data_IF_562955268925
#
_entry.id   IF_562955268925
#
_cell.length_a   1.000
_cell.length_b   1.000
_cell.length_c   1.000
_cell.angle_alpha   90.00
_cell.angle_beta   90.00
_cell.angle_gamma   90.00
#
_symmetry.space_group_name_H-M   'P 1'
#
loop_
_entity.id
_entity.type
_entity.pdbx_description
1 polymer ?
#
# COMPACT_ATOMS: atom_id res chain seq x y z
N UNK A 1 15.09 34.93 1.69
CA UNK A 1 15.93 34.07 0.52
C UNK A 1 14.95 33.83 -0.24
N UNK A 2 15.94 34.11 -1.66
CA UNK A 2 15.34 33.74 -3.03
C UNK A 2 14.68 32.83 -3.53
N UNK A 3 15.14 31.42 -3.22
CA UNK A 3 14.27 30.29 -3.52
C UNK A 3 13.31 30.12 -3.06
N UNK A 4 12.57 30.47 -1.79
CA UNK A 4 11.54 30.06 -1.30
C UNK A 4 10.64 31.34 -1.09
N UNK A 5 10.53 32.49 -1.67
CA UNK A 5 10.51 33.81 -1.83
C UNK A 5 10.15 34.68 -0.32
N UNK A 6 11.18 34.67 0.92
CA UNK A 6 10.79 35.11 2.24
C UNK A 6 11.25 36.48 2.07
N UNK A 7 11.28 37.14 1.88
CA UNK A 7 11.42 38.58 2.47
C UNK A 7 11.70 39.37 0.65
N UNK A 8 11.36 38.64 -0.06
CA UNK A 8 11.61 39.27 -1.93
C UNK A 8 10.88 37.92 -2.70
N UNK A 9 10.47 39.20 -3.91
CA UNK A 9 10.31 37.61 -5.35
C UNK A 9 10.88 37.20 -5.22
N UNK A 10 10.10 35.76 -5.51
CA UNK A 10 11.50 34.12 -5.96
C UNK A 10 11.72 34.68 -6.98
N UNK A 11 13.12 34.89 -7.04
CA UNK A 11 14.17 35.01 -8.01
C UNK A 11 15.15 33.62 -8.50
N UNK A 12 15.07 32.61 -9.25
CA UNK A 12 15.75 31.05 -9.18
C UNK A 12 17.22 31.50 -9.36
N UNK A 13 17.56 32.78 -10.43
CA UNK A 13 18.76 32.58 -10.93
C UNK A 13 19.39 33.28 -9.91
N UNK A 14 19.16 34.10 -9.74
CA UNK A 14 19.92 34.81 -8.22
C UNK A 14 20.09 33.98 -7.16
N UNK A 15 19.07 33.45 -6.60
CA UNK A 15 19.41 32.21 -5.54
C UNK A 15 20.04 30.81 -6.32
N UNK A 16 20.55 30.68 -7.87
CA UNK A 16 21.57 30.15 -8.12
C UNK A 16 22.48 30.43 -7.74
N UNK A 17 23.37 31.96 -8.39
CA UNK A 17 24.48 32.24 -8.15
C UNK A 17 24.83 32.77 -7.09
N UNK A 18 24.01 32.99 -5.59
CA UNK A 18 24.34 33.13 -4.06
C UNK A 18 24.68 32.01 -3.46
N UNK A 19 23.59 31.03 -3.74
CA UNK A 19 24.26 29.39 -2.98
C UNK A 19 25.41 29.02 -3.78
N UNK A 20 25.25 28.95 -4.94
CA UNK A 20 27.15 28.91 -5.86
C UNK A 20 28.19 29.25 -5.02
N UNK A 21 28.28 30.49 -4.93
CA UNK A 21 29.34 31.54 -4.19
C UNK A 21 29.49 31.25 -2.38
N UNK A 22 27.91 30.51 -1.95
CA UNK A 22 28.24 29.96 -0.31
C UNK A 22 28.77 28.55 -0.56
N UNK A 23 28.11 27.67 -1.66
CA UNK A 23 28.98 26.09 -1.94
C UNK A 23 30.18 26.91 -1.83
N UNK A 24 30.66 27.02 -2.84
CA UNK A 24 32.13 27.01 -3.01
C UNK A 24 32.98 27.92 -1.90
N UNK A 25 32.44 28.52 -1.13
CA UNK A 25 33.02 29.33 0.53
C UNK A 25 32.95 27.92 1.58
N UNK A 26 32.50 26.61 1.49
CA UNK A 26 32.57 25.47 2.24
C UNK A 26 31.02 25.20 2.87
N UNK A 27 30.34 26.45 2.99
CA UNK A 27 28.95 25.88 3.79
C UNK A 27 28.34 24.87 3.63
N UNK A 28 28.20 23.80 4.60
CA UNK A 28 27.42 22.85 4.49
C UNK A 28 25.79 22.96 4.07
N UNK A 29 25.28 23.66 4.72
CA UNK A 29 24.15 23.76 3.94
C UNK A 29 23.89 24.54 2.61
N UNK A 30 24.61 25.20 2.43
CA UNK A 30 24.68 25.83 0.96
C UNK A 30 25.23 24.54 -0.30
N UNK A 31 26.13 23.85 0.22
CA UNK A 31 26.28 22.84 -0.71
C UNK A 31 25.63 21.66 -0.64
N UNK A 32 24.77 21.43 0.16
CA UNK A 32 22.93 20.95 0.13
C UNK A 32 22.57 21.56 -0.56
N UNK A 33 22.25 22.57 -0.35
CA UNK A 33 21.01 23.25 -1.35
C UNK A 33 21.95 23.29 -2.70
N UNK A 34 22.69 23.68 -2.71
CA UNK A 34 23.49 23.53 -4.53
C UNK A 34 23.10 22.52 -4.78
N UNK A 35 23.06 21.06 -4.35
CA UNK A 35 23.22 19.86 -5.14
C UNK A 35 21.90 19.62 -5.77
N UNK A 36 20.79 20.52 -4.87
CA UNK A 36 19.46 19.98 -5.62
C UNK A 36 19.66 20.79 -6.94
N UNK A 37 20.30 21.71 -7.43
CA UNK A 37 19.97 22.85 -8.30
C UNK A 37 20.56 21.71 -9.24
N UNK A 38 21.47 21.02 -9.31
CA UNK A 38 21.92 19.98 -10.34
C UNK A 38 21.27 18.49 -10.36
N UNK A 39 20.79 18.64 -9.21
CA UNK A 39 19.52 17.04 -9.20
C UNK A 39 18.54 16.95 -9.95
N UNK A 40 17.62 18.22 -9.92
CA UNK A 40 16.75 18.81 -10.21
C UNK A 40 16.76 19.50 -11.82
N UNK A 41 17.82 19.91 -11.89
CA UNK A 41 17.91 20.51 -13.48
C UNK A 41 17.44 21.80 -12.68
N UNK A 42 17.40 22.79 -11.95
CA UNK A 42 16.57 23.74 -11.68
C UNK A 42 17.84 25.10 -12.08
N UNK A 43 17.59 26.09 -13.15
CA UNK A 43 18.41 27.15 -13.25
C UNK A 43 19.69 26.32 -14.32
N UNK A 44 20.21 24.90 -14.10
CA UNK A 44 21.41 24.41 -14.62
C UNK A 44 20.63 23.13 -15.59
N UNK A 45 21.07 22.26 -16.32
CA UNK A 45 20.71 21.18 -17.15
C UNK A 45 20.87 19.93 -15.43
N UNK A 46 20.10 19.22 -15.75
CA UNK A 46 20.19 18.28 -14.81
C UNK A 46 21.76 17.44 -14.98
N UNK A 47 22.35 17.25 -14.03
CA UNK A 47 23.66 17.48 -13.87
C UNK A 47 24.14 15.66 -12.90
N UNK A 48 23.60 15.53 -12.50
CA UNK A 48 23.57 13.98 -11.50
C UNK A 48 24.78 13.96 -10.57
N UNK A 49 25.82 13.78 -11.47
CA UNK A 49 27.48 13.68 -10.73
C UNK A 49 28.06 14.99 -9.95
N UNK A 50 27.63 16.12 -10.97
CA UNK A 50 27.46 17.39 -9.85
C UNK A 50 27.06 17.39 -8.44
N UNK A 51 25.54 16.82 -8.72
CA UNK A 51 24.72 16.97 -7.49
C UNK A 51 25.71 16.26 -6.41
N UNK A 52 26.13 14.64 -6.56
CA UNK A 52 26.89 13.78 -6.05
C UNK A 52 28.12 14.17 -5.64
N UNK A 53 28.73 15.24 -6.11
CA UNK A 53 29.68 15.65 -5.71
C UNK A 53 29.53 17.32 -4.89
N UNK A 54 28.65 17.80 -5.09
CA UNK A 54 27.79 19.19 -4.05
C UNK A 54 27.38 18.11 -2.59
N UNK A 55 26.56 17.25 -2.78
CA UNK A 55 26.02 16.67 -2.04
C UNK A 55 26.65 15.65 -0.79
N UNK A 56 28.09 15.57 -1.25
CA UNK A 56 29.22 14.50 -0.88
C UNK A 56 29.83 15.67 0.25
N UNK A 57 30.23 16.59 -0.55
CA UNK A 57 30.95 18.05 0.64
C UNK A 57 30.24 18.39 1.65
N UNK A 58 28.93 18.49 1.90
CA UNK A 58 27.90 18.52 2.50
C UNK A 58 28.03 17.70 3.84
N UNK A 59 28.17 16.36 3.13
CA UNK A 59 27.76 15.38 3.94
C UNK A 59 28.68 14.88 5.04
N UNK A 60 30.00 15.18 4.29
CA UNK A 60 31.39 15.12 5.04
C UNK A 60 31.68 15.70 5.73
N UNK A 61 30.90 16.92 6.23
CA UNK A 61 30.95 18.09 6.65
C UNK A 61 30.01 18.12 8.07
N UNK A 62 29.43 16.62 7.82
CA UNK A 62 28.11 16.10 8.51
C UNK A 62 26.58 16.63 8.85
N UNK A 63 26.78 17.83 7.78
CA UNK A 63 25.31 17.54 7.57
C UNK A 63 24.18 16.36 7.52
N UNK A 64 23.30 16.33 8.05
CA UNK A 64 22.55 14.90 8.60
C UNK A 64 21.74 14.55 7.62
N UNK A 65 20.94 15.47 6.60
CA UNK A 65 20.06 15.30 5.20
C UNK A 65 20.96 15.05 4.24
N UNK A 66 21.84 15.72 3.60
CA UNK A 66 23.29 15.28 3.11
C UNK A 66 23.67 14.16 3.01
N UNK A 67 23.84 13.59 4.39
CA UNK A 67 24.35 12.06 4.61
C UNK A 67 23.49 11.13 3.78
N UNK A 68 22.08 11.35 4.83
CA UNK A 68 20.67 10.66 3.97
C UNK A 68 20.93 10.91 2.58
N UNK A 69 21.06 11.97 2.03
CA UNK A 69 20.79 12.00 0.50
C UNK A 69 22.08 11.05 -0.09
N UNK A 70 23.15 11.22 0.36
CA UNK A 70 24.42 11.04 -0.55
C UNK A 70 23.97 9.45 -0.05
N UNK A 71 23.32 8.86 0.75
CA UNK A 71 22.90 7.22 1.22
C UNK A 71 21.93 6.93 0.15
N UNK A 72 20.93 7.53 -0.62
CA UNK A 72 19.64 7.44 -1.54
C UNK A 72 20.49 7.21 -2.87
N UNK A 73 21.97 8.06 -2.87
CA UNK A 73 22.40 8.01 -4.22
C UNK A 73 22.98 7.06 -4.25
N UNK A 74 23.93 6.84 -3.06
CA UNK A 74 24.72 5.12 -3.88
C UNK A 74 23.64 4.05 -3.37
N UNK A 75 22.46 4.40 -3.11
CA UNK A 75 21.46 2.66 -2.75
C UNK A 75 21.19 2.97 -4.70
N UNK A 76 21.05 3.71 -4.89
CA UNK A 76 20.11 4.00 -6.23
C UNK A 76 20.97 4.06 -7.78
N UNK A 77 22.40 3.98 -7.39
CA UNK A 77 23.73 4.78 -8.25
C UNK A 77 23.09 6.28 -9.09
N UNK A 78 22.83 6.75 -8.22
CA UNK A 78 22.70 8.50 -9.24
C UNK A 78 23.58 8.80 -8.61
N UNK A 79 24.86 9.30 -10.40
CA UNK A 79 25.41 10.04 -10.05
C UNK A 79 26.88 9.53 -9.83
N UNK A 80 26.89 7.76 -9.28
CA UNK A 80 27.84 7.37 -8.74
C UNK A 80 27.45 5.85 -9.18
N UNK A 81 28.08 4.72 -8.97
CA UNK A 81 27.72 3.47 -9.02
C UNK A 81 27.34 2.92 -7.76
N UNK A 82 26.49 2.15 -8.21
CA UNK A 82 25.34 1.96 -7.19
C UNK A 82 26.40 1.22 -6.33
N UNK A 83 26.32 1.36 -4.79
CA UNK A 83 27.26 0.31 -3.95
C UNK A 83 26.11 0.62 -2.28
N UNK A 84 25.94 -0.40 -1.88
CA UNK A 84 24.80 -0.83 -1.17
C UNK A 84 25.69 -0.40 0.44
N UNK A 85 27.70 -0.91 0.15
CA UNK A 85 27.89 -0.56 1.53
C UNK A 85 28.21 0.66 2.06
N UNK A 86 28.41 1.77 0.97
CA UNK A 86 28.25 3.20 0.88
C UNK A 86 26.87 3.48 1.64
N UNK A 87 26.24 2.99 0.56
CA UNK A 87 24.66 3.14 1.51
C UNK A 87 24.32 3.32 2.98
N UNK A 88 24.46 2.33 3.18
CA UNK A 88 24.81 1.94 4.91
C UNK A 88 25.52 2.37 5.54
N UNK A 89 26.86 2.94 5.25
CA UNK A 89 27.72 3.52 5.75
C UNK A 89 26.56 5.32 6.01
N UNK A 90 26.24 6.05 5.09
CA UNK A 90 25.91 7.05 5.10
C UNK A 90 24.48 7.18 6.16
N UNK A 91 23.57 6.23 5.67
CA UNK A 91 22.62 6.27 6.45
C UNK A 91 22.62 6.07 8.01
N UNK A 92 23.40 5.16 8.26
CA UNK A 92 23.90 5.14 9.83
C UNK A 92 24.69 6.55 10.33
N UNK A 93 25.33 7.02 9.75
CA UNK A 93 25.60 8.36 10.37
C UNK A 93 24.77 9.12 9.99
N UNK A 94 23.72 9.50 9.17
CA UNK A 94 22.43 10.34 9.16
C UNK A 94 21.50 9.97 10.20
N UNK A 95 21.10 8.40 10.62
CA UNK A 95 20.28 7.70 11.55
C UNK A 95 21.26 7.64 13.05
N UNK A 96 21.70 8.33 13.25
CA UNK A 96 23.19 8.12 14.47
C UNK A 96 22.64 9.87 15.02
N UNK A 97 22.64 10.62 14.07
CA UNK A 97 22.49 12.20 14.14
C UNK A 97 21.14 12.28 14.38
N UNK A 98 19.72 11.49 14.41
CA UNK A 98 18.39 11.63 14.82
C UNK A 98 18.12 11.85 13.68
N UNK A 99 17.88 11.70 12.22
CA UNK A 99 17.99 11.94 10.94
C UNK A 99 16.29 10.68 11.01
N UNK A 100 15.08 10.83 10.93
CA UNK A 100 14.18 10.09 11.31
C UNK A 100 14.45 9.19 9.56
N UNK A 101 14.03 9.68 8.61
CA UNK A 101 13.88 8.89 7.35
C UNK A 101 15.66 7.84 7.36
N UNK A 102 16.64 8.47 7.63
CA UNK A 102 17.75 7.53 8.15
C UNK A 102 17.36 6.19 8.59
N UNK A 103 17.08 6.78 10.12
CA UNK A 103 16.90 5.81 11.01
C UNK A 103 15.53 4.35 10.69
N UNK A 104 14.37 5.13 10.13
CA UNK A 104 13.54 4.34 9.08
C UNK A 104 14.47 3.49 8.03
N UNK A 105 15.08 4.09 6.83
CA UNK A 105 15.99 3.30 5.92
C UNK A 105 17.01 2.48 6.54
N UNK A 106 17.63 2.25 7.79
CA UNK A 106 18.70 1.50 8.48
C UNK A 106 17.40 0.40 8.81
N UNK A 107 17.14 0.64 9.63
CA UNK A 107 15.74 -0.16 9.99
C UNK A 107 15.55 -1.11 9.38
N UNK A 108 14.82 -0.88 7.60
CA UNK A 108 15.07 -1.83 6.47
C UNK A 108 15.94 -2.35 5.91
N UNK A 109 16.93 -1.88 6.54
CA UNK A 109 18.23 -2.73 5.78
C UNK A 109 18.32 -3.33 6.57
N UNK A 110 18.64 -3.69 7.93
CA UNK A 110 18.60 -4.79 9.20
C UNK A 110 17.44 -5.32 8.89
N UNK A 111 15.90 -5.27 8.72
CA UNK A 111 15.13 -6.13 8.46
C UNK A 111 15.18 -6.94 7.46
N UNK A 112 15.51 -6.63 6.16
CA UNK A 112 15.90 -7.64 4.80
C UNK A 112 16.83 -8.13 4.92
N UNK A 113 18.04 -7.94 5.68
CA UNK A 113 18.93 -8.17 5.31
C UNK A 113 20.08 -7.36 3.84
N UNK A 114 19.39 -6.41 3.38
CA UNK A 114 20.21 -5.54 2.38
C UNK A 114 21.54 -4.95 2.63
N UNK A 115 22.63 -5.94 2.70
CA UNK A 115 24.16 -5.13 2.82
C UNK A 115 24.44 -5.86 3.92
N UNK A 116 23.88 -5.74 5.29
CA UNK A 116 24.21 -6.36 6.52
C UNK A 116 23.48 -7.56 6.58
N UNK A 117 23.82 -8.50 7.39
CA UNK A 117 22.90 -9.33 7.92
C UNK A 117 21.71 -9.35 8.90
N UNK A 118 21.04 -9.72 8.63
CA UNK A 118 19.39 -9.52 9.17
C UNK A 118 19.29 -9.59 10.32
N UNK A 119 19.04 -8.46 11.25
CA UNK A 119 19.16 -8.23 12.75
C UNK A 119 17.48 -7.52 12.95
N UNK A 120 16.68 -8.36 13.08
CA UNK A 120 15.35 -8.08 13.84
C UNK A 120 15.01 -6.94 14.99
N UNK A 121 16.47 -6.73 16.13
CA UNK A 121 16.65 -6.23 16.99
C UNK A 121 17.20 -5.17 16.97
N UNK A 122 18.10 -5.09 16.00
CA UNK A 122 18.62 -3.44 15.40
C UNK A 122 17.16 -2.84 14.41
N UNK A 123 16.72 -3.93 13.55
CA UNK A 123 15.61 -3.00 12.84
C UNK A 123 14.60 -2.19 13.69
N UNK A 124 14.02 -3.12 14.58
CA UNK A 124 13.27 -2.87 16.16
C UNK A 124 14.07 -1.18 16.98
N UNK A 125 15.07 -1.14 16.78
CA UNK A 125 15.66 -0.35 17.89
C UNK A 125 15.64 1.06 16.84
N UNK A 126 15.87 0.67 15.40
CA UNK A 126 15.88 2.06 14.18
C UNK A 126 14.34 2.28 14.40
N UNK A 127 13.38 1.49 13.95
CA UNK A 127 12.23 1.95 13.58
C UNK A 127 11.53 2.52 15.02
N UNK A 128 11.93 1.91 15.94
CA UNK A 128 11.01 2.83 17.58
C UNK A 128 11.93 4.31 17.05
N UNK A 129 13.27 4.35 16.95
CA UNK A 129 13.66 6.21 17.32
C UNK A 129 12.76 7.08 16.37
N UNK A 130 12.86 6.53 15.30
CA UNK A 130 12.20 6.50 13.95
C UNK A 130 10.29 6.97 14.00
N UNK A 131 9.97 5.99 14.82
CA UNK A 131 8.52 6.29 14.99
C UNK A 131 8.00 7.37 16.17
N UNK A 132 8.85 7.16 17.30
CA UNK A 132 9.33 8.10 18.30
C UNK A 132 9.16 9.83 17.30
N UNK A 133 9.96 9.73 16.69
CA UNK A 133 9.84 11.18 16.04
C UNK A 133 8.81 11.73 15.25
N UNK A 134 7.89 10.51 15.47
CA UNK A 134 6.58 11.05 14.17
C UNK A 134 6.49 10.47 12.84
N UNK A 135 7.63 9.94 12.14
CA UNK A 135 7.89 9.26 11.18
C UNK A 135 6.47 8.10 10.35
N UNK A 136 5.74 8.43 9.81
CA UNK A 136 4.32 7.53 9.82
C UNK A 136 4.56 5.77 9.34
N UNK A 137 5.79 5.99 8.33
CA UNK A 137 5.91 4.56 7.65
C UNK A 137 6.26 3.75 9.21
N UNK A 138 7.50 4.35 9.76
CA UNK A 138 8.35 3.85 11.07
C UNK A 138 7.13 3.40 11.65
N UNK A 139 6.34 4.18 12.51
CA UNK A 139 5.28 3.89 13.13
C UNK A 139 4.16 2.79 12.74
N UNK A 140 4.07 2.86 11.49
CA UNK A 140 3.35 2.00 10.78
C UNK A 140 4.05 0.23 10.98
N UNK A 141 5.13 0.20 10.50
CA UNK A 141 6.04 -0.72 10.27
C UNK A 141 6.70 -1.14 12.20
N UNK A 142 6.77 -0.16 12.94
CA UNK A 142 7.30 -0.85 14.44
C UNK A 142 5.87 -1.60 14.94
N UNK A 143 4.33 -0.83 14.75
CA UNK A 143 3.25 -1.97 14.92
C UNK A 143 3.58 -3.02 14.36
N UNK A 144 3.67 -3.57 13.50
CA UNK A 144 3.67 -4.56 12.66
C UNK A 144 4.69 -5.25 13.58
N UNK A 145 5.82 -4.87 13.82
CA UNK A 145 6.87 -5.62 14.46
C UNK A 145 6.47 -6.38 16.00
N UNK A 146 5.36 -4.88 16.56
CA UNK A 146 4.76 -5.40 18.07
C UNK A 146 3.66 -6.80 17.82
N UNK A 147 2.97 -6.51 16.86
CA UNK A 147 1.92 -7.39 15.87
C UNK A 147 2.55 -8.83 15.78
N UNK A 148 3.74 -9.03 15.84
CA UNK A 148 4.48 -10.69 15.35
C UNK A 148 4.97 -10.66 16.20
N UNK A 149 5.72 -9.96 16.96
CA UNK A 149 6.91 -10.08 18.22
C UNK A 149 8.09 -10.50 17.41
N UNK A 150 8.61 -9.19 16.29
CA UNK A 150 9.69 -9.36 15.97
C UNK A 150 10.51 -8.17 16.29
N UNK A 151 12.31 -8.55 16.80
CA UNK A 151 13.23 -7.91 17.39
C UNK A 151 12.20 -7.33 18.59
N UNK A 152 11.31 -7.50 19.27
CA UNK A 152 10.60 -7.61 20.72
C UNK A 152 9.93 -8.29 20.80
N UNK A 153 9.49 -8.82 22.09
CA UNK A 153 8.20 -9.50 22.41
C UNK A 153 6.56 -8.89 21.91
N UNK A 154 6.01 -9.85 22.01
CA UNK A 154 4.42 -9.63 20.69
C UNK A 154 3.74 -8.81 21.78
N UNK A 155 2.92 -6.93 21.37
CA UNK A 155 2.17 -6.70 22.11
C UNK A 155 1.20 -6.32 21.39
N UNK A 156 -0.20 -6.80 21.46
CA UNK A 156 -0.91 -6.16 21.04
C UNK A 156 -1.20 -4.57 20.98
N UNK A 157 -1.29 -4.43 22.16
CA UNK A 157 -1.83 -2.89 22.54
C UNK A 157 -0.59 -1.60 21.88
N UNK A 158 0.65 -2.17 22.13
CA UNK A 158 1.35 -1.16 21.73
C UNK A 158 1.43 -1.16 20.03
N UNK A 159 1.54 -2.26 19.51
CA UNK A 159 0.77 -2.25 18.02
C UNK A 159 -0.01 -1.69 17.47
N UNK A 160 -1.89 -1.48 18.30
CA UNK A 160 -2.53 -0.99 18.46
C UNK A 160 -2.24 0.93 18.21
N UNK A 161 -1.71 1.06 19.19
CA UNK A 161 -0.75 2.29 19.91
C UNK A 161 -0.40 2.96 18.44
N UNK A 162 0.91 2.05 17.98
CA UNK A 162 1.55 3.11 16.76
C UNK A 162 1.14 2.81 15.32
N UNK A 163 -0.31 1.69 15.16
CA UNK A 163 -0.84 1.75 13.95
C UNK A 163 -1.72 2.79 14.39
N UNK A 164 -2.59 3.19 15.77
CA UNK A 164 -3.23 4.50 15.50
C UNK A 164 -2.82 5.76 14.60
N UNK A 165 -1.11 6.03 15.72
CA UNK A 165 -0.39 7.04 15.58
C UNK A 165 -0.27 6.94 13.39
N UNK A 166 -0.03 6.25 13.31
CA UNK A 166 0.67 6.05 11.18
C UNK A 166 -1.18 6.49 10.98
N UNK A 167 -1.71 6.02 11.27
CA UNK A 167 -3.17 5.79 10.89
C UNK A 167 -3.83 7.20 10.53
N UNK A 168 -3.44 7.68 11.80
CA UNK A 168 -4.12 9.56 12.22
C UNK A 168 -3.34 10.44 11.66
N UNK A 169 -1.98 10.08 10.70
CA UNK A 169 -1.19 11.01 9.56
C UNK A 169 -1.18 10.86 8.36
N UNK A 170 -2.70 9.72 7.82
CA UNK A 170 -3.02 9.32 6.38
C UNK A 170 -2.44 8.34 5.93
N UNK A 171 -1.44 7.28 6.91
CA UNK A 171 -1.10 6.38 6.31
C UNK A 171 -2.25 6.02 5.70
N UNK A 172 -2.64 5.12 4.91
CA UNK A 172 -3.23 4.46 3.97
C UNK A 172 -3.74 3.00 4.21
N UNK A 173 -2.35 1.67 4.38
CA UNK A 173 -2.22 0.64 4.97
C UNK A 173 -2.47 1.03 6.33
N UNK A 174 -2.11 1.90 7.16
CA UNK A 174 -2.22 1.27 8.87
C UNK A 174 -3.74 2.24 8.76
N UNK A 175 -4.40 3.11 7.86
CA UNK A 175 -6.39 3.24 8.47
C UNK A 175 -6.83 1.74 8.27
N UNK A 176 -6.33 1.13 6.74
CA UNK A 176 -7.16 -0.28 6.57
C UNK A 176 -6.77 -0.87 7.52
N UNK A 177 -5.56 -1.75 8.30
CA UNK A 177 -5.58 -2.23 9.17
C UNK A 177 -5.92 -1.81 10.85
N UNK A 178 -6.00 -0.60 11.01
CA UNK A 178 -6.42 -0.02 12.18
C UNK A 178 -8.13 -0.14 12.24
N UNK A 179 -8.59 -0.17 11.17
CA UNK A 179 -9.97 -0.65 10.85
C UNK A 179 -10.49 -2.13 10.78
N UNK A 180 -9.99 -3.05 10.80
CA UNK A 180 -9.67 -4.43 10.92
C UNK A 180 -9.22 -4.58 12.23
N UNK A 181 -8.69 -3.61 12.87
CA UNK A 181 -8.41 -4.03 14.12
C UNK A 181 -9.55 -3.71 14.91
N UNK A 182 -10.13 -2.90 14.80
CA UNK A 182 -11.70 -2.17 15.54
C UNK A 182 -12.35 -3.16 15.03
N UNK A 183 -12.41 -3.93 13.82
CA UNK A 183 -13.52 -4.88 13.39
C UNK A 183 -13.76 -6.28 13.95
N UNK A 184 -12.59 -6.64 14.12
CA UNK A 184 -11.81 -7.87 14.92
C UNK A 184 -11.64 -8.16 16.50
N UNK A 185 -11.17 -6.72 17.01
CA UNK A 185 -10.70 -6.58 18.40
C UNK A 185 -9.55 -7.02 18.76
N UNK A 186 -8.45 -6.87 18.42
CA UNK A 186 -6.88 -7.61 18.33
C UNK A 186 -6.32 -6.43 18.85
N UNK A 187 -6.43 -6.69 19.95
CA UNK A 187 -5.18 -5.34 20.92
C UNK A 187 -6.24 -4.43 21.00
N UNK A 188 -7.09 -4.09 20.84
CA UNK A 188 -8.19 -3.60 21.28
C UNK A 188 -9.84 -3.80 21.32
N UNK A 189 -10.81 -3.50 22.04
CA UNK A 189 -12.28 -3.98 21.90
C UNK A 189 -12.85 -3.41 20.64
N UNK A 190 -13.43 -4.68 20.17
CA UNK A 190 -14.08 -4.06 19.26
C UNK A 190 -15.29 -2.68 18.93
N UNK A 191 -15.12 -2.46 17.75
CA UNK A 191 -15.72 -1.21 17.81
C UNK A 191 -15.81 -0.95 16.16
N UNK A 192 -16.95 -1.58 15.59
CA UNK A 192 -17.86 -1.65 13.91
C UNK A 192 -18.03 0.27 13.71
N UNK A 193 -17.83 1.15 14.76
CA UNK A 193 -18.36 2.72 13.91
C UNK A 193 -17.08 3.18 13.66
N UNK A 194 -15.93 2.70 14.39
CA UNK A 194 -14.18 3.22 14.22
C UNK A 194 -14.00 2.15 12.79
N UNK A 195 -14.19 0.99 13.10
CA UNK A 195 -13.75 -0.02 11.69
C UNK A 195 -14.41 0.77 10.28
N UNK A 196 -15.70 1.35 10.57
CA UNK A 196 -16.28 1.71 9.79
C UNK A 196 -15.86 3.33 9.13
N UNK A 197 -15.32 4.35 9.97
CA UNK A 197 -14.83 5.32 9.70
C UNK A 197 -13.29 4.94 9.70
N UNK A 198 -12.76 3.95 9.52
CA UNK A 198 -11.07 4.22 8.99
C UNK A 198 -11.20 3.24 8.32
N UNK A 199 -11.60 2.23 7.75
CA UNK A 199 -12.26 1.51 6.25
C UNK A 199 -12.56 3.09 5.29
N UNK A 200 -13.40 3.72 5.48
CA UNK A 200 -14.04 5.33 4.91
C UNK A 200 -12.67 5.40 4.41
N UNK A 201 -11.42 6.06 5.42
CA UNK A 201 -10.52 6.78 5.18
C UNK A 201 -9.62 6.20 4.25
N UNK A 202 -9.28 4.99 4.42
CA UNK A 202 -8.28 4.48 3.63
C UNK A 202 -8.93 3.80 2.11
N UNK A 203 -10.33 4.04 2.14
CA UNK A 203 -11.12 3.06 0.74
C UNK A 203 -11.31 4.60 0.35
N UNK A 204 -11.37 6.01 0.56
CA UNK A 204 -11.39 7.09 -0.16
C UNK A 204 -9.85 7.61 -0.79
N UNK A 205 -8.77 6.79 -0.31
CA UNK A 205 -7.22 6.83 -0.69
C UNK A 205 -7.38 5.85 -1.74
N UNK A 206 -7.94 4.68 -1.88
CA UNK A 206 -7.80 4.13 -3.24
C UNK A 206 -7.86 2.12 -2.80
N UNK A 207 -7.50 2.16 -1.64
CA UNK A 207 -6.87 0.98 -1.03
C UNK A 207 -8.81 -0.29 -1.49
N UNK A 208 -8.12 -1.15 -2.13
CA UNK A 208 -8.99 -1.95 -2.71
C UNK A 208 -10.10 -2.70 -1.73
N UNK A 209 -9.10 -3.23 -0.60
CA UNK A 209 -9.70 -4.21 0.16
C UNK A 209 -10.47 -3.51 1.40
N UNK A 210 -9.94 -2.49 1.64
CA UNK A 210 -10.32 -1.40 2.45
C UNK A 210 -11.93 -0.74 1.85
N UNK A 211 -11.85 -0.59 0.58
CA UNK A 211 -13.24 -0.41 -0.67
C UNK A 211 -14.59 -1.68 -0.62
N UNK A 212 -13.69 -2.74 -0.57
CA UNK A 212 -14.89 -4.36 -0.52
C UNK A 212 -15.36 -4.45 1.01
N UNK A 213 -14.25 -3.90 1.96
CA UNK A 213 -14.65 -4.49 3.48
C UNK A 213 -16.02 -3.22 4.12
N UNK A 214 -15.91 -1.77 3.40
CA UNK A 214 -16.13 -1.01 3.70
C UNK A 214 -17.92 -0.96 2.91
N UNK A 215 -18.11 -1.56 1.56
CA UNK A 215 -19.15 -1.70 0.91
C UNK A 215 -19.66 -3.26 1.69
N UNK A 216 -18.95 -4.13 2.20
CA UNK A 216 -19.97 -5.19 3.22
C UNK A 216 -20.61 -4.32 4.34
N UNK A 217 -19.70 -3.12 5.06
CA UNK A 217 -20.53 -2.69 6.11
C UNK A 217 -21.41 -1.68 5.67
N UNK A 218 -21.61 -1.45 4.62
CA UNK A 218 -22.76 -1.04 4.35
C UNK A 218 -23.74 -1.56 3.62
N UNK A 219 -23.51 -2.68 3.01
CA UNK A 219 -24.37 -3.88 2.92
C UNK A 219 -25.14 -4.53 3.90
N UNK A 220 -24.82 -4.39 5.35
CA UNK A 220 -24.95 -5.45 6.21
C UNK A 220 -25.69 -4.01 7.44
N UNK A 221 -25.08 -2.80 7.15
CA UNK A 221 -25.49 -1.76 8.40
C UNK A 221 -24.70 -2.00 9.24
N UNK A 222 -23.24 -2.57 9.39
CA UNK A 222 -22.18 -2.74 10.34
C UNK A 222 -21.20 -1.21 10.58
N UNK A 223 -21.66 -0.68 11.92
CA UNK A 223 -20.91 0.53 12.41
C UNK A 223 -21.83 1.48 11.49
N UNK A 224 -22.59 1.58 10.65
CA UNK A 224 -23.46 2.50 9.79
C UNK A 224 -24.70 2.28 9.74
N UNK A 225 -25.78 2.64 8.96
CA UNK A 225 -27.08 2.35 8.58
C UNK A 225 -26.95 1.67 7.52
N UNK A 226 -27.72 0.54 7.24
CA UNK A 226 -27.51 -0.14 5.59
C UNK A 226 -27.75 1.01 4.50
N UNK A 227 -27.69 0.95 3.63
CA UNK A 227 -26.99 1.91 2.35
C UNK A 227 -26.50 0.30 1.43
N UNK A 228 -27.57 0.30 0.49
CA UNK A 228 -27.43 -0.64 -0.72
C UNK A 228 -26.52 0.14 -2.15
N UNK A 229 -26.81 1.80 -1.79
CA UNK A 229 -26.34 2.51 -3.29
C UNK A 229 -25.05 2.74 -2.95
N UNK A 230 -24.19 3.26 -1.33
CA UNK A 230 -23.33 3.12 -1.39
C UNK A 230 -22.47 1.46 -1.19
N UNK A 231 -22.89 1.02 -1.00
CA UNK A 231 -22.45 -0.46 -1.10
C UNK A 231 -22.10 -0.61 -2.66
N UNK A 232 -23.02 -0.55 -3.33
CA UNK A 232 -22.74 -0.91 -4.82
C UNK A 232 -21.60 -0.02 -5.37
N UNK A 233 -21.60 1.21 -4.57
CA UNK A 233 -20.63 1.93 -5.05
C UNK A 233 -19.21 2.04 -5.03
N UNK A 234 -19.05 1.56 -3.36
CA UNK A 234 -17.95 0.86 -3.09
C UNK A 234 -17.18 -0.53 -3.51
N UNK A 235 -18.23 -1.44 -3.66
CA UNK A 235 -18.38 -3.04 -4.40
C UNK A 235 -17.10 -2.76 -5.71
N UNK A 236 -18.44 -1.59 -6.56
CA UNK A 236 -17.21 -1.25 -8.17
C UNK A 236 -16.10 -0.65 -8.33
N UNK A 237 -15.93 0.00 -7.42
CA UNK A 237 -14.81 0.61 -7.33
C UNK A 237 -13.62 -0.64 -6.97
N UNK A 238 -14.19 -1.39 -5.36
CA UNK A 238 -13.24 -2.46 -5.71
C UNK A 238 -13.01 -3.49 -6.64
N UNK A 239 -13.90 -3.77 -7.32
CA UNK A 239 -14.32 -4.64 -8.66
C UNK A 239 -13.60 -4.61 -9.81
N UNK A 240 -13.49 -2.93 -9.68
CA UNK A 240 -12.72 -2.42 -11.41
C UNK A 240 -11.43 -2.40 -10.99
N UNK A 241 -10.76 -2.32 -9.72
CA UNK A 241 -9.38 -2.77 -9.08
C UNK A 241 -8.54 -4.04 -9.15
N UNK A 242 -9.98 -4.98 -9.49
CA UNK A 242 -9.44 -6.77 -10.00
C UNK A 242 -9.58 -7.28 -8.40
N UNK A 243 -10.40 -6.62 -7.15
CA UNK A 243 -10.79 -7.91 -5.90
C UNK A 243 -11.74 -9.00 -6.54
N UNK A 244 -11.52 -10.06 -6.71
CA UNK A 244 -12.16 -11.03 -7.21
C UNK A 244 -13.86 -11.11 -6.09
N UNK A 245 -13.89 -10.98 -4.76
CA UNK A 245 -14.84 -10.74 -3.94
C UNK A 245 -15.82 -9.62 -4.53
N UNK A 246 -15.42 -8.52 -4.50
CA UNK A 246 -15.87 -7.27 -5.10
C UNK A 246 -16.47 -7.54 -6.21
N UNK A 247 -15.85 -8.22 -7.15
CA UNK A 247 -16.64 -8.73 -8.48
C UNK A 247 -17.62 -9.41 -8.39
N UNK A 248 -17.32 -10.74 -7.25
CA UNK A 248 -18.48 -11.38 -7.13
C UNK A 248 -19.67 -10.97 -6.67
N UNK A 249 -19.58 -10.03 -5.42
CA UNK A 249 -20.74 -9.38 -4.90
C UNK A 249 -21.63 -7.97 -6.01
N UNK A 250 -20.73 -7.81 -6.80
CA UNK A 250 -21.16 -6.49 -7.78
C UNK A 250 -21.69 -7.36 -8.55
N UNK A 251 -21.45 -8.75 -9.33
CA UNK A 251 -22.45 -9.75 -10.11
C UNK A 251 -23.59 -9.82 -9.42
N UNK A 252 -23.77 -10.28 -7.96
CA UNK A 252 -25.04 -10.30 -7.33
C UNK A 252 -25.77 -9.43 -7.23
N UNK A 253 -25.15 -8.30 -6.77
CA UNK A 253 -26.30 -6.90 -7.09
C UNK A 253 -26.92 -7.14 -8.22
N UNK A 254 -26.33 -7.05 -9.10
CA UNK A 254 -26.82 -7.10 -11.28
C UNK A 254 -28.42 -7.65 -11.07
N UNK A 255 -27.92 -8.93 -10.55
CA UNK A 255 -28.84 -10.35 -10.21
C UNK A 255 -30.18 -10.15 -9.92
N UNK A 256 -30.11 -9.26 -8.78
CA UNK A 256 -31.10 -9.14 -7.25
C UNK A 256 -31.99 -7.84 -7.46
N UNK A 257 -31.30 -6.78 -8.32
CA UNK A 257 -31.54 -5.58 -8.17
C UNK A 257 -31.23 -4.68 -7.42
N UNK A 258 -30.11 -5.22 -6.27
CA UNK A 258 -29.56 -4.79 -4.86
C UNK A 258 -28.77 -3.17 -5.20
N UNK A 259 -29.01 -2.30 -4.92
CA UNK A 259 -28.59 -0.72 -4.97
C UNK A 259 -28.05 -0.33 -6.00
N UNK A 260 -28.79 -1.30 -7.63
CA UNK A 260 -28.87 -1.40 -8.82
C UNK A 260 -29.85 -1.85 -9.56
N UNK A 261 -30.00 -1.48 -10.77
CA UNK A 261 -30.80 -2.00 -11.44
C UNK A 261 -30.83 -3.36 -12.54
N UNK A 262 -31.33 -4.19 -12.36
CA UNK A 262 -31.21 -5.84 -12.54
C UNK A 262 -30.23 -5.31 -14.56
N UNK A 263 -29.40 -6.11 -14.36
CA UNK A 263 -28.93 -6.34 -15.45
C UNK A 263 -27.80 -7.89 -15.53
N UNK A 264 -28.82 -9.27 -16.42
CA UNK A 264 -28.08 -10.41 -16.06
C UNK A 264 -26.46 -10.12 -17.27
N UNK A 265 -26.49 -9.63 -18.06
CA UNK A 265 -25.28 -9.32 -18.76
C UNK A 265 -24.17 -8.89 -17.97
N UNK A 266 -24.58 -7.58 -17.02
CA UNK A 266 -23.40 -7.32 -16.33
C UNK A 266 -23.29 -8.19 -15.26
N UNK A 267 -23.80 -8.41 -14.60
CA UNK A 267 -23.88 -10.15 -13.64
C UNK A 267 -23.05 -11.17 -14.41
N UNK A 268 -23.46 -11.33 -15.35
CA UNK A 268 -22.56 -12.10 -16.07
C UNK A 268 -21.09 -12.19 -16.45
N UNK A 269 -20.69 -10.40 -16.93
CA UNK A 269 -19.58 -9.90 -17.14
C UNK A 269 -18.55 -10.39 -15.49
N UNK A 270 -19.54 -9.83 -14.55
CA UNK A 270 -18.38 -9.39 -13.34
C UNK A 270 -18.40 -10.73 -12.85
N UNK A 271 -19.25 -11.99 -12.49
CA UNK A 271 -19.13 -13.59 -12.13
C UNK A 271 -17.79 -13.92 -13.10
N UNK A 272 -18.13 -13.64 -14.08
CA UNK A 272 -16.34 -14.33 -15.01
C UNK A 272 -15.23 -13.92 -14.74
N UNK A 273 -15.15 -12.25 -14.70
CA UNK A 273 -14.01 -11.75 -14.08
C UNK A 273 -13.58 -12.71 -12.38
N UNK A 274 -14.22 -12.82 -11.64
CA UNK A 274 -14.09 -13.02 -10.59
C UNK A 274 -13.65 -14.87 -10.41
N UNK A 275 -14.31 -15.51 -11.21
CA UNK A 275 -14.08 -17.04 -11.56
C UNK A 275 -13.16 -17.08 -12.35
N UNK A 276 -12.89 -16.51 -13.08
CA UNK A 276 -11.20 -16.03 -13.53
C UNK A 276 -9.93 -16.32 -12.79
N UNK A 277 -10.39 -15.80 -11.06
CA UNK A 277 -9.47 -15.45 -10.50
C UNK A 277 -9.58 -16.54 -9.49
N UNK A 278 -10.04 -17.53 -9.24
CA UNK A 278 -9.95 -18.67 -8.77
C UNK A 278 -11.26 -18.84 -7.38
N UNK A 279 -12.19 -17.12 -7.86
CA UNK A 279 -12.98 -17.57 -6.60
C UNK A 279 -14.33 -18.55 -6.98
N UNK A 280 -14.40 -19.29 -5.91
CA UNK A 280 -14.95 -20.73 -6.34
C UNK A 280 -16.54 -20.70 -6.15
N UNK A 281 -16.74 -19.79 -5.39
CA UNK A 281 -18.90 -19.28 -5.70
C UNK A 281 -18.82 -18.76 -6.84
N UNK A 282 -18.19 -18.16 -7.10
CA UNK A 282 -18.20 -17.22 -8.52
C UNK A 282 -18.06 -18.27 -9.72
N UNK A 283 -17.48 -19.39 -9.50
CA UNK A 283 -17.29 -20.33 -10.55
C UNK A 283 -18.55 -21.05 -10.52
N UNK A 284 -19.08 -21.56 -9.30
CA UNK A 284 -20.06 -22.23 -9.08
C UNK A 284 -21.43 -21.64 -9.92
N UNK A 285 -21.91 -20.29 -9.59
CA UNK A 285 -22.48 -19.44 -10.07
C UNK A 285 -22.63 -19.32 -11.64
N UNK A 286 -21.36 -19.33 -12.40
CA UNK A 286 -20.64 -19.12 -13.33
C UNK A 286 -21.45 -19.79 -14.35
N UNK A 287 -20.94 -21.33 -13.64
CA UNK A 287 -21.76 -22.72 -13.85
C UNK A 287 -23.33 -22.86 -14.49
N UNK A 288 -24.19 -22.21 -13.59
CA UNK A 288 -25.12 -21.96 -13.64
C UNK A 288 -25.70 -21.02 -14.69
N UNK A 289 -24.94 -20.14 -14.72
CA UNK A 289 -25.32 -19.24 -15.84
C UNK A 289 -25.14 -19.09 -17.18
N UNK A 290 -24.05 -20.22 -17.22
CA UNK A 290 -23.65 -21.13 -18.66
C UNK A 290 -25.08 -22.09 -19.50
N UNK A 291 -25.52 -22.98 -17.74
CA UNK A 291 -26.20 -23.85 -17.71
C UNK A 291 -27.77 -23.56 -18.01
N UNK A 292 -28.24 -22.40 -17.76
CA UNK A 292 -29.79 -22.03 -17.94
C UNK A 292 -29.23 -20.71 -18.70
N UNK A 293 -28.39 -20.16 -19.79
CA UNK A 293 -28.38 -18.68 -20.49
C UNK A 293 -28.76 -17.80 -19.36
N UNK A 294 -28.32 -17.50 -18.16
CA UNK A 294 -28.55 -16.18 -17.61
C UNK A 294 -27.61 -15.05 -18.13
N UNK A 295 -27.83 -13.94 -18.85
CA UNK A 295 -26.66 -13.25 -19.01
C UNK A 295 -26.14 -13.45 -19.75
N UNK A 296 -26.42 -14.45 -20.59
CA UNK A 296 -25.36 -15.25 -21.55
C UNK A 296 -25.81 -16.28 -22.56
N UNK A 297 -25.69 -16.82 -23.46
CA UNK A 297 -26.09 -18.39 -24.34
C UNK A 297 -25.88 -19.19 -23.65
N UNK A 298 -26.90 -20.42 -23.67
CA UNK A 298 -26.39 -21.62 -23.38
C UNK A 298 -25.42 -22.46 -23.44
N UNK A 299 -24.34 -22.57 -22.51
CA UNK A 299 -23.08 -23.57 -22.95
C UNK A 299 -22.92 -24.46 -21.68
N UNK A 300 -23.16 -25.68 -22.22
CA UNK A 300 -23.16 -26.83 -21.30
C UNK A 300 -21.53 -27.33 -21.31
N UNK A 301 -20.69 -27.44 -22.07
CA UNK A 301 -19.31 -27.52 -21.55
C UNK A 301 -18.69 -26.31 -20.82
N UNK A 302 -19.27 -24.80 -21.23
CA UNK A 302 -18.27 -23.91 -20.43
C UNK A 302 -19.02 -24.77 -18.67
N UNK A 303 -20.18 -24.46 -19.18
CA UNK A 303 -20.47 -24.93 -17.40
C UNK A 303 -20.20 -26.60 -16.70
N UNK A 304 -19.76 -27.40 -17.66
CA UNK A 304 -18.89 -28.54 -17.06
C UNK A 304 -17.97 -28.05 -16.57
N UNK A 305 -16.76 -26.99 -17.51
CA UNK A 305 -15.76 -26.62 -16.67
C UNK A 305 -15.54 -25.87 -15.52
N UNK A 306 -16.61 -24.92 -15.45
CA UNK A 306 -16.52 -24.25 -14.56
C UNK A 306 -16.84 -24.70 -13.36
N UNK A 307 -17.64 -25.60 -13.33
CA UNK A 307 -18.46 -26.68 -11.94
C UNK A 307 -17.00 -27.54 -11.29
N UNK A 308 -16.45 -27.63 -12.45
CA UNK A 308 -15.41 -29.32 -12.08
C UNK A 308 -14.03 -27.66 -11.17
N UNK A 309 -13.84 -26.56 -11.79
CA UNK A 309 -13.11 -25.83 -11.54
C UNK A 309 -13.31 -25.43 -9.86
N UNK A 310 -14.78 -24.94 -9.53
CA UNK A 310 -15.14 -24.69 -8.46
C UNK A 310 -15.16 -25.43 -7.01
N UNK A 311 -15.36 -27.28 -7.59
CA UNK A 311 -15.03 -27.98 -6.86
C UNK A 311 -13.66 -28.27 -6.61
N UNK A 312 -12.78 -28.07 -7.44
CA UNK A 312 -10.95 -28.28 -7.30
C UNK A 312 -10.77 -26.84 -6.34
N UNK A 313 -11.68 -25.82 -6.44
CA UNK A 313 -11.13 -24.52 -5.69
C UNK A 313 -11.69 -24.75 -4.10
N UNK A 314 -12.64 -26.24 -3.61
CA UNK A 314 -12.91 -26.52 -2.45
C UNK A 314 -14.22 -26.12 -2.09
N UNK A 315 -15.46 -25.42 -3.19
CA UNK A 315 -17.04 -25.44 -3.35
C UNK A 315 -17.31 -26.77 -3.37
N UNK A 316 -17.84 -27.37 -2.43
CA UNK A 316 -17.96 -28.38 -1.97
C UNK A 316 -19.56 -28.87 -2.58
N UNK A 317 -20.43 -28.04 -2.72
CA UNK A 317 -21.61 -28.35 -3.34
C UNK A 317 -21.85 -28.15 -4.46
N UNK A 318 -20.39 -27.71 -5.41
CA UNK A 318 -20.42 -28.52 -7.00
C UNK A 318 -20.73 -29.47 -6.76
N UNK A 319 -20.11 -30.45 -6.33
CA UNK A 319 -20.04 -32.43 -6.39
C UNK A 319 -21.61 -32.50 -6.32
N UNK A 320 -22.63 -31.95 -5.65
CA UNK A 320 -23.80 -32.31 -6.01
C UNK A 320 -24.84 -31.60 -6.90
N UNK A 321 -24.17 -30.71 -7.29
CA UNK A 321 -24.98 -30.17 -8.05
C UNK A 321 -24.22 -30.69 -9.73
N UNK A 322 -23.00 -30.91 -9.77
CA UNK A 322 -22.49 -31.48 -10.99
C UNK A 322 -23.46 -32.85 -11.47
N UNK A 323 -23.84 -33.89 -10.75
CA UNK A 323 -24.16 -34.77 -10.66
C UNK A 323 -25.56 -34.26 -11.30
N UNK A 324 -26.26 -33.56 -10.35
CA UNK A 324 -27.85 -33.24 -10.69
C UNK A 324 -27.99 -32.33 -11.98
N UNK A 325 -26.80 -32.00 -12.87
CA UNK A 325 -27.11 -31.16 -13.80
C UNK A 325 -26.61 -32.07 -14.74
N UNK A 326 -26.36 -32.83 -14.51
CA UNK A 326 -25.67 -34.56 -15.48
C UNK A 326 -24.43 -34.01 -16.08
N UNK A 327 -23.24 -32.93 -15.83
CA UNK A 327 -22.31 -32.00 -16.30
C UNK A 327 -21.14 -33.43 -16.70
N UNK A 328 -21.18 -34.87 -16.52
CA UNK A 328 -20.19 -35.49 -16.85
C UNK A 328 -20.58 -35.53 -18.10
N UNK A 329 -21.91 -35.38 -19.00
CA UNK A 329 -21.70 -35.68 -20.18
C UNK A 329 -21.38 -34.74 -21.00
N UNK A 330 -20.75 -33.65 -20.79
CA UNK A 330 -20.10 -32.31 -21.45
C UNK A 330 -18.79 -32.15 -21.39
N UNK A 331 -18.19 -33.22 -20.20
CA UNK A 331 -16.63 -32.89 -19.92
C UNK A 331 -16.09 -34.06 -21.07
N UNK A 332 -15.11 -33.04 -21.93
CA UNK A 332 -14.31 -33.49 -22.62
C UNK A 332 -13.56 -34.42 -22.29
N UNK A 333 -13.10 -35.86 -22.79
CA UNK A 333 -12.11 -36.82 -22.45
C UNK A 333 -10.97 -35.63 -22.97
#
# INVERSE_FOLDING_TARGET
MYYKGQGTLKDLSKSFYWMQKSAEQGFALAQYMFSDYYYYGIETSKDLQKAFYWEKKSAEQGDAKAQYNLGYMYENGEGVSSDLHQAFYWFKKSAEQGFATAQNNLGFMYLTGKDVLTDTSQAFYWFKKSAEQGYADAQYTLSRMYYKGQGTLKDLSKSFYWMQKSAEQGKEMAQYNLALTYYYGEGTLTDKKQAFYWYKKSAEQGHTEAQYNLALMYEHGEGTLKDLDSAFYWFKKSAEQGDAKAQFNLGGMYSESEGTSKDLSKSFYWMQKSARQGYAKAQYLLTLMYYYGQGTSTNKKEAAYWMRKAYDNGFQEAKDMWDKLELWKYESN
#
